data_IF_160975653886
#
_entry.id   IF_160975653886
#
_cell.length_a   1.000
_cell.length_b   1.000
_cell.length_c   1.000
_cell.angle_alpha   90.00
_cell.angle_beta   90.00
_cell.angle_gamma   90.00
#
_symmetry.space_group_name_H-M   'P 1'
#
loop_
_entity.id
_entity.type
_entity.pdbx_description
1 polymer ?
#
# COMPACT_ATOMS: atom_id res chain seq x y z
N UNK A 1 -20.54 11.83 -8.91
CA UNK A 1 -19.10 11.51 -7.70
C UNK A 1 -18.46 10.74 -7.65
N UNK A 2 -16.99 10.91 -8.47
CA UNK A 2 -16.05 9.75 -8.25
C UNK A 2 -15.79 9.22 -7.45
N UNK A 3 -15.67 8.18 -6.93
CA UNK A 3 -15.18 7.76 -5.39
C UNK A 3 -13.87 7.25 -5.33
N UNK A 4 -12.69 7.14 -4.69
CA UNK A 4 -11.13 6.93 -5.00
C UNK A 4 -11.27 6.07 -3.06
N UNK A 5 -10.38 4.81 -3.75
CA UNK A 5 -10.46 3.89 -2.03
C UNK A 5 -8.93 3.56 -2.06
N UNK A 6 -8.55 3.80 -1.38
CA UNK A 6 -6.90 3.73 -1.19
C UNK A 6 -6.69 2.78 0.23
N UNK A 7 -5.95 1.72 0.17
CA UNK A 7 -5.80 0.94 0.95
C UNK A 7 -3.78 0.96 1.37
N UNK A 8 -3.41 1.41 2.08
CA UNK A 8 -1.95 1.25 2.39
C UNK A 8 -1.34 0.62 3.56
N UNK A 9 -0.32 -0.41 2.67
CA UNK A 9 0.83 -0.91 3.75
C UNK A 9 2.02 -0.49 3.57
N UNK A 10 2.48 -0.59 5.09
CA UNK A 10 3.69 -0.09 5.68
C UNK A 10 4.19 -1.39 6.25
N UNK A 11 5.34 -1.83 5.15
CA UNK A 11 6.36 -2.87 5.99
C UNK A 11 7.27 -2.26 6.89
N UNK A 12 7.62 -2.76 8.08
CA UNK A 12 8.68 -2.71 9.15
C UNK A 12 9.51 -3.56 8.84
N UNK A 13 10.41 -3.24 7.99
CA UNK A 13 11.75 -4.01 8.07
C UNK A 13 12.77 -3.70 8.97
N UNK A 14 13.32 -4.80 9.46
CA UNK A 14 14.96 -4.98 10.65
C UNK A 14 15.83 -3.20 9.92
N UNK A 15 16.12 -3.11 8.41
CA UNK A 15 16.51 -2.39 8.21
C UNK A 15 16.33 -1.10 7.88
N UNK A 16 14.86 -0.46 8.00
CA UNK A 16 14.38 0.55 8.51
C UNK A 16 15.33 1.17 9.52
N UNK A 17 15.79 1.07 10.43
CA UNK A 17 16.40 2.04 11.59
C UNK A 17 17.59 3.15 11.27
N UNK A 18 17.92 2.50 10.02
CA UNK A 18 18.81 3.58 9.00
C UNK A 18 18.53 4.32 7.52
N UNK A 19 17.50 4.47 7.89
CA UNK A 19 16.24 5.67 6.81
C UNK A 19 17.01 6.91 6.93
N UNK A 20 17.53 7.51 5.96
CA UNK A 20 17.69 8.68 6.21
C UNK A 20 16.79 9.94 6.18
N UNK A 21 15.66 9.48 5.15
CA UNK A 21 14.38 10.15 4.99
C UNK A 21 13.12 9.33 6.01
N UNK A 22 12.81 10.32 6.69
CA UNK A 22 11.52 9.77 7.52
C UNK A 22 10.70 9.14 6.58
N UNK A 23 10.35 7.72 6.48
CA UNK A 23 9.08 7.13 6.11
C UNK A 23 8.13 7.70 6.28
N UNK A 24 7.36 8.61 7.67
CA UNK A 24 6.79 9.17 7.51
C UNK A 24 6.24 10.51 6.96
N UNK A 25 7.59 11.03 6.56
CA UNK A 25 6.61 12.44 5.68
C UNK A 25 6.93 11.98 4.38
N UNK A 26 7.37 11.15 3.91
CA UNK A 26 7.11 10.46 2.45
C UNK A 26 5.26 10.13 2.56
N UNK A 27 5.13 9.32 3.43
CA UNK A 27 3.73 8.97 3.17
C UNK A 27 2.79 10.04 3.60
N UNK A 28 3.25 11.43 4.41
CA UNK A 28 2.34 12.71 4.66
C UNK A 28 2.36 13.22 3.07
N UNK A 29 3.62 13.38 2.51
CA UNK A 29 3.69 14.15 1.18
C UNK A 29 2.46 13.24 0.24
N UNK A 30 2.67 12.32 0.16
CA UNK A 30 1.39 11.28 -0.58
C UNK A 30 0.32 11.54 -0.34
N UNK A 31 -0.09 11.39 0.80
CA UNK A 31 -1.63 11.91 1.33
C UNK A 31 -1.80 13.34 1.07
N UNK A 32 -1.05 14.23 1.23
CA UNK A 32 -1.39 15.85 0.70
C UNK A 32 -1.39 16.17 -0.65
N UNK A 33 -0.60 15.18 -1.33
CA UNK A 33 -1.02 15.02 -2.60
C UNK A 33 -2.14 14.64 -3.20
N UNK A 34 -2.79 13.09 -3.26
CA UNK A 34 -4.23 12.81 -2.50
C UNK A 34 -5.01 13.56 -2.37
N UNK A 35 -5.28 14.62 -1.29
CA UNK A 35 -5.71 15.54 -0.91
C UNK A 35 -6.05 16.81 -1.72
N UNK A 36 -4.38 16.99 -2.82
CA UNK A 36 -4.91 18.21 -3.51
C UNK A 36 -5.22 17.70 -5.23
N UNK A 37 -5.36 16.65 -5.30
CA UNK A 37 -6.00 15.91 -6.47
C UNK A 37 -7.24 15.70 -6.36
N UNK A 38 -7.79 15.14 -5.35
CA UNK A 38 -9.32 14.91 -5.38
C UNK A 38 -9.91 16.02 -4.83
N UNK A 39 -9.55 16.95 -4.19
CA UNK A 39 -10.05 17.63 -3.57
C UNK A 39 -11.84 18.42 -3.63
N UNK A 40 -12.48 18.51 -4.63
CA UNK A 40 -13.35 18.93 -5.09
C UNK A 40 -14.89 17.88 -5.12
N UNK A 41 -14.48 17.01 -6.49
CA UNK A 41 -15.74 16.47 -6.61
C UNK A 41 -15.42 14.90 -6.06
N UNK A 42 -14.82 14.37 -5.48
CA UNK A 42 -13.97 13.04 -5.07
C UNK A 42 -14.29 12.42 -3.85
N UNK A 43 -14.68 11.82 -3.66
CA UNK A 43 -14.85 10.89 -2.14
C UNK A 43 -13.69 10.15 -2.17
N UNK A 44 -12.77 10.30 -1.42
CA UNK A 44 -11.63 9.79 -1.06
C UNK A 44 -11.58 8.83 0.69
N UNK A 45 -11.47 7.70 0.03
CA UNK A 45 -11.80 6.67 1.35
C UNK A 45 -10.39 5.99 1.81
N UNK A 46 -9.65 6.27 2.72
CA UNK A 46 -8.32 5.95 3.44
C UNK A 46 -8.30 4.34 4.16
N UNK A 47 -7.84 2.93 3.79
CA UNK A 47 -7.68 2.00 4.54
C UNK A 47 -6.48 1.99 4.86
N UNK A 48 -5.74 1.52 6.10
CA UNK A 48 -4.91 0.89 6.55
C UNK A 48 -4.86 -0.14 7.25
N UNK A 49 -4.03 -0.78 6.80
CA UNK A 49 -3.59 -2.16 7.63
C UNK A 49 -3.04 -1.64 8.97
N UNK A 50 -3.50 -2.19 9.87
CA UNK A 50 -3.01 -2.13 10.98
C UNK A 50 -3.16 -3.47 11.83
N UNK A 51 -2.42 -3.46 13.27
CA UNK A 51 -2.28 -4.82 14.50
C UNK A 51 -2.89 -4.08 15.30
N UNK A 52 -4.00 -5.53 16.01
CA UNK A 52 -4.83 -5.18 17.07
C UNK A 52 -4.55 -6.59 17.85
N UNK A 53 -3.73 -6.71 18.99
CA UNK A 53 -3.47 -8.14 19.85
C UNK A 53 -2.22 -9.38 18.60
N UNK A 54 -1.54 -8.50 17.58
CA UNK A 54 -1.06 -9.56 16.62
C UNK A 54 -1.97 -9.75 15.64
N UNK A 55 -2.93 -9.22 15.35
CA UNK A 55 -3.73 -9.73 14.28
C UNK A 55 -4.02 -8.34 13.36
N UNK A 56 -3.74 -9.01 11.89
CA UNK A 56 -4.16 -7.74 10.81
C UNK A 56 -5.45 -7.04 11.12
N UNK A 57 -5.50 -6.09 11.52
CA UNK A 57 -6.95 -5.72 10.94
C UNK A 57 -6.99 -4.35 9.48
N UNK A 58 -8.10 -4.10 9.16
CA UNK A 58 -8.01 -3.38 7.81
C UNK A 58 -8.83 -2.44 8.56
N UNK A 59 -8.58 -0.96 8.65
CA UNK A 59 -9.39 0.27 9.49
C UNK A 59 -9.35 1.09 8.78
N UNK A 60 -10.56 1.85 8.47
CA UNK A 60 -10.89 2.78 7.51
C UNK A 60 -10.02 4.21 8.78
N UNK A 61 -9.70 5.14 8.23
CA UNK A 61 -8.70 6.34 8.60
C UNK A 61 -9.13 7.62 8.14
N UNK A 62 -9.47 8.60 9.11
CA UNK A 62 -9.35 10.35 8.20
C UNK A 62 -8.55 10.49 7.90
N UNK A 63 -7.95 11.06 6.88
CA UNK A 63 -6.56 12.14 6.08
C UNK A 63 -6.06 12.83 7.09
N UNK A 64 -7.40 13.59 8.20
CA UNK A 64 -6.11 14.82 8.91
C UNK A 64 -5.67 14.36 9.92
N UNK A 65 -5.67 13.05 10.33
CA UNK A 65 -5.08 12.41 11.59
C UNK A 65 -4.73 10.97 11.26
N UNK A 66 -4.26 10.77 10.41
CA UNK A 66 -3.52 9.29 9.89
C UNK A 66 -2.23 9.00 11.05
N UNK A 67 -2.09 7.91 11.67
CA UNK A 67 -1.08 7.39 12.29
C UNK A 67 -0.92 5.86 11.14
N UNK A 68 0.24 6.11 11.08
CA UNK A 68 0.70 4.99 10.37
C UNK A 68 0.90 3.88 11.43
N UNK A 69 0.42 2.55 11.39
CA UNK A 69 1.15 1.31 12.03
C UNK A 69 2.45 0.72 11.08
N UNK A 70 3.83 0.77 11.17
CA UNK A 70 4.40 -0.49 10.61
C UNK A 70 4.38 -1.66 10.89
N UNK A 71 4.13 -2.39 9.89
CA UNK A 71 4.17 -3.80 10.31
C UNK A 71 5.35 -4.71 9.89
N UNK A 72 5.81 -5.82 10.05
CA UNK A 72 6.66 -6.74 10.11
C UNK A 72 6.25 -7.52 9.12
N UNK A 73 6.42 -7.25 7.35
CA UNK A 73 5.83 -8.30 6.84
C UNK A 73 6.16 -9.44 6.70
N UNK A 74 7.73 -10.09 6.76
CA UNK A 74 8.19 -11.29 7.06
C UNK A 74 7.14 -12.22 8.20
N UNK A 75 6.71 -11.61 9.06
CA UNK A 75 6.09 -12.23 10.49
C UNK A 75 4.42 -12.47 9.48
N UNK A 76 3.99 -12.15 8.58
CA UNK A 76 2.56 -12.56 7.81
C UNK A 76 2.51 -12.47 6.68
N UNK A 77 1.64 -13.23 6.07
CA UNK A 77 1.65 -13.52 4.66
C UNK A 77 0.57 -12.39 3.79
N UNK A 78 1.72 -12.10 3.34
CA UNK A 78 1.14 -10.64 2.15
C UNK A 78 -0.33 -10.98 1.19
N UNK A 79 -0.16 -12.14 0.80
CA UNK A 79 -1.42 -12.96 0.11
C UNK A 79 -2.54 -12.37 0.79
N UNK A 80 -2.64 -13.38 2.45
CA UNK A 80 -4.06 -13.26 3.21
C UNK A 80 -4.05 -11.68 3.69
N UNK A 81 -2.94 -10.99 4.40
CA UNK A 81 -3.43 -9.11 3.81
C UNK A 81 -3.82 -8.45 2.45
N UNK A 82 -3.48 -9.08 1.85
CA UNK A 82 -4.33 -8.67 0.36
C UNK A 82 -5.45 -9.00 -0.16
N UNK A 83 -6.51 -10.47 0.16
CA UNK A 83 -7.38 -11.07 0.16
C UNK A 83 -8.44 -10.11 1.38
N UNK A 84 -7.56 -9.25 2.73
CA UNK A 84 -9.01 -8.62 3.51
C UNK A 84 -9.07 -7.38 2.93
N UNK A 85 -7.96 -7.12 2.23
CA UNK A 85 -7.86 -5.50 1.61
C UNK A 85 -9.15 -5.72 0.44
N UNK A 86 -9.16 -6.63 -0.44
CA UNK A 86 -9.90 -7.22 -1.64
C UNK A 86 -11.04 -7.44 -1.00
N UNK A 87 -11.14 -8.01 -0.11
CA UNK A 87 -13.27 -7.87 0.62
C UNK A 87 -13.38 -6.72 1.27
N UNK A 88 -12.58 -6.04 1.41
CA UNK A 88 -13.50 -4.41 2.07
C UNK A 88 -14.00 -3.75 0.70
N UNK A 89 -12.90 -4.11 0.02
CA UNK A 89 -12.98 -2.68 -1.03
C UNK A 89 -14.54 -3.39 -2.16
N UNK A 90 -14.93 -4.78 -1.78
CA UNK A 90 -16.07 -5.04 -2.66
C UNK A 90 -17.42 -4.22 -1.71
N UNK A 91 -16.95 -3.96 -0.55
CA UNK A 91 -18.47 -3.23 -0.31
C UNK A 91 -18.28 -1.12 -0.49
N UNK A 92 -17.31 -1.10 -1.27
CA UNK A 92 -17.11 0.35 -2.05
C UNK A 92 -16.92 0.56 -4.13
N UNK A 93 -17.48 1.61 -3.97
CA UNK A 93 -17.60 1.97 -5.53
C UNK A 93 -16.43 2.77 -5.66
N UNK A 94 -15.95 2.31 -6.68
CA UNK A 94 -15.12 3.44 -7.58
C UNK A 94 -13.79 2.79 -7.53
N UNK A 95 -12.55 3.62 -7.84
CA UNK A 95 -11.74 3.37 -8.36
C UNK A 95 -10.71 2.57 -6.94
N UNK A 96 -9.85 1.94 -6.89
CA UNK A 96 -9.35 1.28 -5.96
C UNK A 96 -7.84 1.02 -6.03
N UNK A 97 -6.68 1.23 -5.21
CA UNK A 97 -5.61 1.26 -5.14
C UNK A 97 -5.01 0.63 -4.09
N UNK A 98 -3.96 -0.02 -3.91
CA UNK A 98 -3.33 -0.97 -3.16
C UNK A 98 -1.94 -0.39 -3.23
N UNK A 99 -1.50 0.88 -2.21
CA UNK A 99 -0.25 1.00 -2.11
C UNK A 99 0.84 0.25 -1.14
N UNK A 100 1.92 -0.20 -1.62
CA UNK A 100 2.59 -0.73 -0.75
C UNK A 100 4.59 -0.07 -0.45
N UNK A 101 4.63 0.07 0.73
CA UNK A 101 5.81 0.72 1.21
C UNK A 101 6.59 -0.48 1.81
N UNK A 102 7.47 -1.06 1.08
CA UNK A 102 8.46 -2.22 1.23
C UNK A 102 9.84 -2.04 0.81
N UNK A 103 10.57 -2.87 1.89
CA UNK A 103 12.15 -3.41 0.79
C UNK A 103 12.17 -4.64 0.03
N UNK A 104 11.09 -5.24 0.03
CA UNK A 104 10.19 -6.49 -0.97
C UNK A 104 11.15 -7.67 -0.11
N UNK A 105 11.27 -8.05 1.28
CA UNK A 105 11.56 -9.37 2.03
C UNK A 105 10.46 -9.45 3.37
N UNK A 106 9.21 -9.90 2.51
CA UNK A 106 8.28 -10.01 2.92
C UNK A 106 8.07 -11.98 2.95
N UNK A 107 7.07 -12.24 3.55
CA UNK A 107 6.74 -13.43 3.50
C UNK A 107 5.79 -13.84 2.33
N UNK A 108 5.40 -14.43 1.70
CA UNK A 108 4.41 -14.80 0.51
C UNK A 108 4.78 -16.81 1.02
N UNK A 109 4.29 -17.45 1.72
CA UNK A 109 4.21 -18.73 1.70
C UNK A 109 4.19 -19.87 0.48
N UNK A 110 3.28 -18.93 -0.40
CA UNK A 110 2.31 -20.19 -0.92
C UNK A 110 3.35 -19.55 -2.86
N UNK A 111 4.15 -18.53 -2.54
CA UNK A 111 4.28 -17.74 -4.04
C UNK A 111 3.57 -17.42 -4.65
N UNK A 112 2.29 -17.32 -4.53
CA UNK A 112 1.01 -16.99 -5.30
C UNK A 112 0.76 -15.85 -5.44
N UNK A 113 1.21 -14.57 -4.96
CA UNK A 113 0.97 -13.29 -5.45
C UNK A 113 1.71 -13.16 -6.88
N UNK A 114 3.05 -14.06 -6.61
CA UNK A 114 3.95 -13.21 -7.45
C UNK A 114 3.59 -14.19 -8.75
N UNK A 115 2.57 -15.59 -9.06
CA UNK A 115 1.75 -15.90 -9.75
C UNK A 115 0.18 -15.58 -10.05
N UNK A 116 0.47 -14.47 -9.29
CA UNK A 116 -1.11 -14.23 -9.69
C UNK A 116 -1.33 -12.97 -10.78
N UNK A 117 -2.64 -13.71 -11.87
CA UNK A 117 -3.17 -12.47 -12.40
C UNK A 117 -2.83 -11.32 -12.32
N UNK A 118 -2.57 -9.99 -12.59
CA UNK A 118 -2.79 -8.82 -11.88
C UNK A 118 -3.71 -8.14 -12.22
N UNK A 119 -5.09 -9.25 -12.91
CA UNK A 119 -6.56 -8.20 -13.17
C UNK A 119 -7.30 -8.69 -12.26
N UNK A 120 -8.34 -8.17 -11.19
CA UNK A 120 -9.60 -8.33 -10.76
C UNK A 120 -10.52 -9.01 -11.59
N UNK A 121 -11.28 -9.66 -11.30
CA UNK A 121 -12.38 -10.26 -12.01
C UNK A 121 -13.64 -8.75 -12.07
N UNK A 122 -13.66 -8.36 -10.81
CA UNK A 122 -14.86 -6.98 -10.66
C UNK A 122 -14.25 -5.95 -11.08
N UNK A 123 -13.31 -5.72 -11.54
CA UNK A 123 -12.54 -4.11 -11.67
C UNK A 123 -11.06 -3.83 -11.56
N UNK A 124 -10.07 -2.89 -11.71
CA UNK A 124 -8.87 -3.23 -11.92
C UNK A 124 -8.59 -2.91 -10.29
N UNK A 125 -8.02 -3.47 -9.38
CA UNK A 125 -7.41 -3.20 -8.00
C UNK A 125 -6.03 -2.38 -9.05
N UNK A 126 -5.27 -1.32 -8.91
CA UNK A 126 -4.16 -0.92 -9.26
C UNK A 126 -3.05 -1.21 -7.58
N UNK A 127 -1.93 -2.24 -8.30
CA UNK A 127 -1.03 -2.19 -6.87
C UNK A 127 -0.06 -1.43 -7.25
N UNK A 128 0.83 -0.62 -6.28
CA UNK A 128 1.52 0.39 -7.04
C UNK A 128 3.07 0.10 -5.35
N UNK A 129 4.13 -0.01 -5.15
CA UNK A 129 5.32 -0.82 -4.84
C UNK A 129 6.14 0.88 -4.89
N UNK A 130 6.24 1.06 -3.22
CA UNK A 130 7.48 2.05 -2.99
C UNK A 130 8.60 0.88 -2.67
N UNK A 131 9.86 1.20 -2.75
CA UNK A 131 10.89 0.92 -2.31
C UNK A 131 11.44 1.71 -1.19
N UNK A 132 11.63 1.21 -0.22
CA UNK A 132 11.59 2.04 0.98
C UNK A 132 13.25 1.90 1.63
N UNK A 133 14.45 1.35 1.12
CA UNK A 133 15.57 1.17 1.57
C UNK A 133 16.40 0.99 -0.31
N UNK A 134 17.85 1.76 0.03
CA UNK A 134 18.31 1.59 -1.15
C UNK A 134 18.92 -0.35 -1.41
N UNK A 135 19.04 -1.11 -0.90
CA UNK A 135 18.98 -2.53 -1.06
C UNK A 135 17.92 -3.28 -1.31
N UNK A 136 16.25 -2.31 -1.29
CA UNK A 136 15.03 -3.40 -1.29
C UNK A 136 14.96 -4.21 -2.73
N UNK A 137 14.12 -5.66 -2.67
CA UNK A 137 14.31 -6.57 -3.64
C UNK A 137 13.19 -6.01 -5.00
N UNK A 138 13.61 -5.33 -5.64
CA UNK A 138 12.90 -4.67 -6.98
C UNK A 138 12.15 -5.56 -7.40
N UNK A 139 13.03 -6.83 -8.14
CA UNK A 139 12.21 -7.87 -8.84
C UNK A 139 10.98 -8.26 -8.41
N UNK A 140 11.38 -8.55 -6.69
CA UNK A 140 9.57 -8.77 -5.83
C UNK A 140 8.77 -8.27 -5.95
N UNK A 141 9.50 -6.43 -5.37
CA UNK A 141 8.30 -5.43 -5.75
C UNK A 141 7.71 -4.83 -7.40
N UNK A 142 8.37 -5.06 -8.17
CA UNK A 142 7.96 -5.23 -9.81
C UNK A 142 7.21 -6.79 -10.02
N UNK A 143 6.99 -7.82 -9.03
CA UNK A 143 6.02 -8.60 -9.81
C UNK A 143 4.59 -8.11 -8.20
N UNK A 144 4.30 -7.50 -7.68
CA UNK A 144 3.57 -6.99 -6.57
C UNK A 144 2.54 -5.79 -7.74
N UNK A 145 3.63 -4.97 -8.17
CA UNK A 145 3.15 -3.72 -9.00
C UNK A 145 2.17 -4.60 -10.01
N UNK A 146 1.61 -3.05 -10.41
CA UNK A 146 0.25 -3.63 -11.54
C UNK A 146 0.86 -3.95 -12.66
N UNK A 147 1.43 -2.56 -13.31
CA UNK A 147 2.24 -1.91 -13.94
C UNK A 147 3.85 -2.60 -14.17
N UNK A 148 4.21 -3.56 -13.14
CA UNK A 148 5.81 -3.38 -12.88
C UNK A 148 6.72 -2.67 -12.78
N UNK A 149 6.04 -1.60 -12.12
CA UNK A 149 7.14 -0.40 -11.71
C UNK A 149 7.44 -0.27 -10.31
N UNK A 150 8.89 0.02 -9.91
CA UNK A 150 8.49 0.33 -8.19
C UNK A 150 8.95 1.85 -8.43
N UNK A 151 8.51 2.77 -7.31
CA UNK A 151 8.72 4.26 -7.32
C UNK A 151 9.56 4.14 -6.16
N UNK A 152 10.68 5.18 -6.19
CA UNK A 152 11.38 5.50 -5.06
C UNK A 152 10.65 6.86 -4.70
N UNK A 153 11.06 7.12 -3.38
CA UNK A 153 10.84 8.28 -2.59
C UNK A 153 10.46 9.61 -3.39
N UNK A 154 11.19 9.85 -4.28
CA UNK A 154 11.13 11.08 -4.83
C UNK A 154 10.07 11.09 -6.34
N UNK A 155 9.96 9.75 -6.57
CA UNK A 155 8.89 9.80 -7.28
C UNK A 155 7.09 9.35 -7.07
N UNK A 156 7.03 9.62 -5.57
CA UNK A 156 5.99 9.65 -5.12
C UNK A 156 5.20 10.64 -5.51
N UNK A 157 5.22 11.41 -5.90
CA UNK A 157 4.79 13.30 -6.54
C UNK A 157 4.00 12.61 -8.08
N UNK A 158 4.58 11.74 -8.22
CA UNK A 158 3.71 10.92 -9.95
C UNK A 158 2.88 9.71 -9.76
N UNK A 159 2.66 9.27 -8.77
CA UNK A 159 1.43 8.46 -8.08
C UNK A 159 0.12 9.23 -8.58
N UNK A 160 -0.03 10.17 -8.91
CA UNK A 160 -1.25 11.00 -9.11
C UNK A 160 -1.57 11.32 -10.31
#
# INVERSE_FOLDING_TARGET
>A
MNSVNIAVIVDRSGSVENEKIPLEDSINLLMESFKRKYLENTSLRLLLVTLENNDILIQEKDFKNVSLEKIELKNYDIEEILKMIEEKFKNYKGDKKIILFSDGYFNDKNNSFLNQKKESIEGEIKRISVGIWEGYRKTILEKFSTDGIVLEYQDIYDLI
#
